data_IF_134793200406
#
_entry.id   IF_134793200406
#
_cell.length_a   1.000
_cell.length_b   1.000
_cell.length_c   1.000
_cell.angle_alpha   90.00
_cell.angle_beta   90.00
_cell.angle_gamma   90.00
#
_symmetry.space_group_name_H-M   'P 1'
#
loop_
_entity.id
_entity.type
_entity.pdbx_description
1 polymer ?
#
# COMPACT_ATOMS: atom_id res chain seq x y z
N UNK A 1 16.27 15.39 11.59
CA UNK A 1 17.03 15.29 10.60
C UNK A 1 17.84 13.82 11.34
N UNK A 2 17.22 13.06 10.45
CA UNK A 2 18.10 11.60 10.47
C UNK A 2 18.68 11.17 9.43
N UNK A 3 20.06 11.57 9.42
CA UNK A 3 20.42 11.21 8.09
C UNK A 3 21.25 9.51 8.47
N UNK A 4 21.01 9.25 7.82
CA UNK A 4 21.26 7.18 8.06
C UNK A 4 22.84 7.18 7.71
N UNK A 5 23.81 7.25 8.46
CA UNK A 5 24.83 6.83 7.98
C UNK A 5 25.34 5.31 8.06
N UNK A 6 26.09 4.81 7.29
CA UNK A 6 27.12 3.86 7.30
C UNK A 6 26.95 3.06 9.33
N UNK A 7 27.21 4.05 9.89
CA UNK A 7 27.71 3.59 11.09
C UNK A 7 26.37 3.72 11.97
N UNK A 8 25.23 3.89 11.72
CA UNK A 8 24.01 3.87 12.03
C UNK A 8 23.42 2.21 12.62
N UNK A 9 23.95 1.82 13.83
CA UNK A 9 23.33 1.11 14.09
C UNK A 9 21.67 1.00 14.95
N UNK A 10 21.28 0.37 13.33
CA UNK A 10 19.46 0.08 13.99
C UNK A 10 19.33 -0.83 14.61
N UNK A 11 19.23 -0.34 15.58
CA UNK A 11 18.13 -1.18 17.45
C UNK A 11 17.00 -1.28 16.97
N UNK A 12 16.27 -2.54 16.79
CA UNK A 12 14.54 -2.96 17.45
C UNK A 12 14.61 -2.09 18.74
N UNK A 13 13.87 -0.84 19.04
CA UNK A 13 13.28 -0.54 20.12
C UNK A 13 12.47 -1.53 20.95
N UNK A 14 11.09 -1.39 19.81
CA UNK A 14 10.18 -2.46 19.94
C UNK A 14 9.17 -2.20 18.75
N UNK A 15 8.05 -3.15 19.15
CA UNK A 15 6.64 -3.01 18.10
C UNK A 15 5.75 -2.80 18.73
N UNK A 16 4.92 -1.64 17.75
CA UNK A 16 3.95 -0.67 18.42
C UNK A 16 2.40 -2.13 17.59
N UNK A 17 1.43 -2.04 17.92
CA UNK A 17 0.60 -2.77 17.90
C UNK A 17 -0.54 -2.26 17.62
N UNK A 18 -1.06 -1.85 16.44
CA UNK A 18 -2.35 -1.28 15.96
C UNK A 18 -3.65 -2.18 15.56
N UNK A 19 -4.58 -2.80 16.58
CA UNK A 19 -5.51 -3.46 16.59
C UNK A 19 -7.11 -2.72 16.84
N UNK A 20 -7.80 -3.11 15.70
CA UNK A 20 -9.22 -2.65 15.77
C UNK A 20 -10.06 -3.38 14.53
N UNK A 21 -11.78 -2.78 14.67
CA UNK A 21 -12.35 -3.10 13.77
C UNK A 21 -12.79 -2.45 12.42
N UNK A 22 -13.21 -2.89 11.39
CA UNK A 22 -13.02 -2.69 9.83
C UNK A 22 -15.01 -2.23 9.53
N UNK A 23 -15.53 -1.27 9.56
CA UNK A 23 -16.85 -1.47 9.34
C UNK A 23 -17.24 -0.92 8.21
N UNK A 24 -18.08 -1.72 7.25
CA UNK A 24 -18.45 -1.71 5.97
C UNK A 24 -19.47 -1.04 5.92
N UNK A 25 -19.47 0.44 5.96
CA UNK A 25 -20.74 1.22 6.22
C UNK A 25 -21.52 1.17 4.80
N UNK A 26 -21.27 0.78 3.95
CA UNK A 26 -21.53 0.72 1.97
C UNK A 26 -21.18 -0.58 1.92
N UNK A 27 -21.48 -0.88 0.62
CA UNK A 27 -20.87 -1.88 -0.25
C UNK A 27 -19.55 -1.85 -0.68
N UNK A 28 -18.96 -2.94 -0.38
CA UNK A 28 -16.90 -2.33 -0.51
C UNK A 28 -16.73 -3.70 -1.45
N UNK A 29 -16.43 -3.07 -2.67
CA UNK A 29 -15.77 -4.11 -3.32
C UNK A 29 -13.98 -3.97 -4.02
N UNK A 30 -12.91 -4.84 -3.79
CA UNK A 30 -11.80 -5.17 -3.83
C UNK A 30 -11.95 -6.63 -5.04
N UNK A 31 -11.27 -5.84 -6.27
CA UNK A 31 -11.48 -6.65 -7.17
C UNK A 31 -10.26 -7.82 -7.07
N UNK A 32 -11.44 -9.18 -6.77
CA UNK A 32 -9.98 -10.52 -7.33
C UNK A 32 -9.05 -10.45 -8.80
N UNK A 33 -7.70 -10.71 -8.95
CA UNK A 33 -7.11 -10.54 -9.77
C UNK A 33 -7.44 -11.56 -11.02
N UNK A 34 -7.04 -11.18 -11.99
CA UNK A 34 -7.25 -11.90 -13.40
C UNK A 34 -7.20 -13.50 -13.66
N UNK A 35 -7.06 -13.92 -12.65
CA UNK A 35 -6.72 -15.76 -12.40
C UNK A 35 -7.60 -16.47 -11.27
N UNK A 36 -8.44 -15.26 -10.55
CA UNK A 36 -9.93 -16.05 -9.91
C UNK A 36 -11.28 -16.54 -11.06
N UNK A 37 -10.54 -17.47 -12.18
CA UNK A 37 -11.91 -17.72 -12.82
C UNK A 37 -12.77 -18.87 -11.65
N UNK A 38 -13.63 -17.46 -11.32
CA UNK A 38 -15.00 -18.77 -10.96
C UNK A 38 -15.88 -19.18 -12.27
N UNK A 39 -15.70 -20.56 -12.29
CA UNK A 39 -17.01 -21.03 -13.40
C UNK A 39 -17.96 -21.10 -12.91
N UNK A 40 -18.36 -20.25 -14.47
CA UNK A 40 -19.83 -19.27 -14.65
C UNK A 40 -20.13 -18.46 -13.54
N UNK A 41 -18.79 -17.36 -13.03
CA UNK A 41 -19.05 -16.54 -12.09
C UNK A 41 -19.37 -14.91 -12.29
N UNK A 42 -19.76 -14.34 -11.28
CA UNK A 42 -20.13 -12.88 -11.60
C UNK A 42 -18.96 -11.73 -12.22
N UNK A 43 -19.51 -11.15 -13.10
CA UNK A 43 -18.40 -10.34 -14.21
C UNK A 43 -17.18 -9.53 -13.40
N UNK A 44 -17.37 -9.34 -11.87
CA UNK A 44 -16.59 -8.63 -11.29
C UNK A 44 -16.40 -9.28 -10.05
N UNK A 45 -15.82 -9.92 -9.92
CA UNK A 45 -15.36 -11.05 -8.52
C UNK A 45 -14.93 -10.05 -7.66
N UNK A 46 -15.18 -9.81 -6.01
CA UNK A 46 -14.47 -9.59 -4.99
C UNK A 46 -13.18 -10.61 -4.56
N UNK A 47 -12.33 -9.77 -4.03
CA UNK A 47 -10.89 -10.76 -3.12
C UNK A 47 -11.74 -12.23 -2.14
N UNK A 48 -11.90 -13.26 -1.91
CA UNK A 48 -11.63 -13.54 -1.10
C UNK A 48 -10.96 -15.06 -0.65
N UNK A 49 -11.19 -15.12 0.70
CA UNK A 49 -9.91 -16.18 1.36
C UNK A 49 -10.11 -17.56 0.73
N UNK A 50 -9.24 -18.41 1.27
CA UNK A 50 -9.48 -19.89 0.72
C UNK A 50 -11.05 -21.05 0.99
N UNK A 51 -11.14 -20.17 2.22
CA UNK A 51 -12.66 -21.06 2.43
C UNK A 51 -14.03 -19.98 1.22
N UNK A 52 -13.61 -19.07 0.49
CA UNK A 52 -14.62 -18.05 -0.10
C UNK A 52 -15.16 -16.87 0.53
N UNK A 53 -14.76 -16.53 1.99
CA UNK A 53 -15.14 -15.36 2.64
C UNK A 53 -14.58 -14.05 1.84
N UNK A 54 -14.74 -13.01 1.90
CA UNK A 54 -14.31 -11.33 1.72
C UNK A 54 -13.97 -11.08 2.72
N UNK A 55 -12.32 -10.68 2.05
CA UNK A 55 -11.50 -10.66 3.17
C UNK A 55 -10.91 -8.70 2.74
N UNK A 56 -9.99 -7.98 3.51
CA UNK A 56 -9.94 -7.05 3.22
C UNK A 56 -8.43 -7.12 2.84
N UNK A 57 -7.37 -7.23 1.53
CA UNK A 57 -5.93 -7.28 1.67
C UNK A 57 -5.29 -6.24 2.39
N UNK A 58 -3.89 -6.81 3.48
CA UNK A 58 -3.62 -5.80 3.88
C UNK A 58 -3.05 -4.76 2.81
N UNK A 59 -2.36 -5.39 2.06
CA UNK A 59 -1.88 -4.87 0.73
C UNK A 59 -2.54 -3.71 -0.11
N UNK A 60 -3.76 -3.80 -0.26
CA UNK A 60 -4.94 -2.59 -0.36
C UNK A 60 -4.75 -1.63 0.33
N UNK A 61 -5.15 -2.19 2.02
CA UNK A 61 -4.74 -1.50 3.08
C UNK A 61 -4.36 0.03 3.21
N UNK A 62 -2.90 -1.10 3.05
CA UNK A 62 -1.77 0.14 3.26
C UNK A 62 -1.44 0.74 2.08
N UNK A 63 -1.65 0.10 0.64
CA UNK A 63 -1.46 1.59 -0.09
C UNK A 63 -2.60 2.30 0.05
N UNK A 64 -3.80 2.43 0.02
CA UNK A 64 -5.16 3.46 0.48
C UNK A 64 -4.51 4.27 1.22
N UNK A 65 -3.93 3.85 2.70
CA UNK A 65 -3.82 4.65 3.72
C UNK A 65 -2.31 6.18 2.86
N UNK A 66 -1.30 4.75 2.03
CA UNK A 66 -0.23 5.55 1.72
C UNK A 66 -0.33 7.08 0.54
N UNK A 67 -1.62 6.46 -0.34
CA UNK A 67 -1.84 7.52 -1.70
C UNK A 67 -2.31 8.60 -0.34
N UNK A 68 -3.12 7.82 0.27
CA UNK A 68 -4.46 9.56 1.16
C UNK A 68 -2.90 10.49 1.92
N UNK A 69 -1.76 9.92 2.66
CA UNK A 69 -0.66 10.38 3.07
C UNK A 69 -0.05 11.06 2.13
N UNK A 70 -0.13 10.79 1.10
CA UNK A 70 0.73 11.38 -0.26
C UNK A 70 0.48 12.99 -0.55
N UNK A 71 -1.20 12.54 -0.78
CA UNK A 71 -2.35 13.66 -0.94
C UNK A 71 -2.06 14.73 0.53
N UNK A 72 -2.38 14.25 1.39
CA UNK A 72 -2.63 15.07 2.84
C UNK A 72 -1.14 15.57 2.63
N UNK A 73 -0.60 14.85 2.63
CA UNK A 73 1.49 15.84 3.18
C UNK A 73 1.65 16.60 1.95
N UNK A 74 0.81 16.74 0.67
CA UNK A 74 1.31 17.74 -1.10
C UNK A 74 2.22 16.89 -1.28
N UNK A 75 2.69 15.74 -1.04
CA UNK A 75 3.89 14.92 -1.81
C UNK A 75 3.20 14.41 -2.89
N UNK A 76 1.83 14.10 -3.37
CA UNK A 76 0.83 13.92 -4.97
C UNK A 76 1.30 14.25 -5.54
N UNK A 77 2.88 15.51 -5.65
CA UNK A 77 2.91 16.20 -6.79
C UNK A 77 2.80 15.88 -8.26
N UNK A 78 2.48 15.84 -9.13
CA UNK A 78 2.62 14.72 -10.89
C UNK A 78 3.84 14.57 -11.01
N UNK A 79 4.47 16.33 -11.28
CA UNK A 79 5.76 16.00 -12.10
C UNK A 79 6.79 15.73 -11.22
N UNK A 80 6.39 15.31 -9.84
CA UNK A 80 7.41 14.57 -8.97
C UNK A 80 7.63 13.18 -8.61
N UNK A 81 6.26 12.91 -9.20
CA UNK A 81 6.00 11.10 -8.82
C UNK A 81 6.83 10.22 -9.90
N UNK A 82 7.48 9.49 -9.33
CA UNK A 82 8.53 8.26 -10.39
C UNK A 82 7.19 7.16 -10.77
N UNK A 83 7.46 6.72 -11.77
CA UNK A 83 7.11 5.66 -12.27
C UNK A 83 7.97 3.89 -11.19
N UNK A 84 7.04 3.44 -10.38
CA UNK A 84 7.85 2.33 -9.97
C UNK A 84 7.37 0.85 -10.85
N UNK A 85 6.47 0.72 -12.05
CA UNK A 85 6.12 0.41 -13.12
C UNK A 85 5.41 0.72 -14.00
N UNK A 86 6.04 0.48 -15.28
CA UNK A 86 5.08 0.72 -16.53
C UNK A 86 4.61 -0.60 -17.42
N UNK A 87 4.34 -1.42 -16.33
CA UNK A 87 3.20 -2.54 -17.58
C UNK A 87 1.97 -1.65 -17.87
N UNK A 88 2.02 -2.29 -20.20
CA UNK A 88 0.76 -1.47 -20.75
C UNK A 88 -0.82 -2.05 -19.47
N UNK A 89 -1.26 -0.87 -19.56
CA UNK A 89 -2.34 -0.70 -18.78
C UNK A 89 -2.33 -0.83 -17.41
N UNK A 90 -1.21 -0.56 -16.71
CA UNK A 90 -1.63 -0.74 -15.16
C UNK A 90 -0.29 0.03 -14.90
N UNK A 91 0.17 1.63 -14.68
CA UNK A 91 0.97 2.13 -14.40
C UNK A 91 1.15 2.44 -12.77
N UNK A 92 2.45 2.15 -11.94
CA UNK A 92 2.52 2.50 -10.59
C UNK A 92 2.99 3.89 -10.37
N UNK A 93 2.48 5.03 -10.28
CA UNK A 93 3.33 5.91 -9.53
C UNK A 93 3.20 6.32 -8.42
N UNK A 94 4.55 6.85 -7.52
CA UNK A 94 4.45 6.68 -6.02
C UNK A 94 4.97 7.95 -5.76
N UNK A 95 4.94 8.57 -4.81
CA UNK A 95 6.20 9.67 -4.28
C UNK A 95 7.55 8.84 -3.52
N UNK A 96 8.82 9.19 -4.09
CA UNK A 96 9.95 8.73 -3.67
C UNK A 96 10.90 9.66 -3.58
N UNK A 97 11.48 9.91 -1.99
CA UNK A 97 12.77 10.47 -1.89
C UNK A 97 13.89 10.06 -1.15
N UNK A 98 14.81 10.62 -0.97
CA UNK A 98 16.16 10.16 -0.41
C UNK A 98 16.34 11.04 1.33
N UNK A 99 15.06 12.40 0.89
CA UNK A 99 15.09 13.04 2.15
C UNK A 99 15.16 12.51 3.44
N UNK A 100 15.61 12.38 4.66
CA UNK A 100 15.80 11.60 5.75
C UNK A 100 14.33 11.87 6.58
N UNK A 101 13.88 13.09 6.39
CA UNK A 101 12.49 13.05 7.04
C UNK A 101 11.61 12.72 6.60
N UNK A 102 11.45 12.13 5.09
CA UNK A 102 10.41 11.76 4.50
C UNK A 102 9.75 10.96 5.50
N UNK A 103 8.53 10.62 5.98
CA UNK A 103 7.73 10.21 6.60
C UNK A 103 7.13 9.17 6.17
N UNK A 104 6.84 9.15 4.56
CA UNK A 104 5.69 8.70 3.71
C UNK A 104 7.03 7.42 3.21
N UNK A 105 8.13 7.60 3.10
CA UNK A 105 9.12 6.98 2.80
C UNK A 105 10.12 6.34 3.99
N UNK A 106 9.65 6.72 4.58
CA UNK A 106 9.99 5.74 6.19
C UNK A 106 9.21 4.92 7.02
N UNK A 107 7.67 5.43 6.41
CA UNK A 107 6.71 4.47 6.93
C UNK A 107 6.80 2.92 5.72
N UNK A 108 6.80 3.55 4.21
CA UNK A 108 6.40 2.85 3.43
C UNK A 108 7.32 2.01 2.42
N UNK A 109 8.43 2.47 3.30
CA UNK A 109 10.20 1.97 2.85
C UNK A 109 10.19 2.74 1.47
N UNK A 110 11.68 2.90 1.27
CA UNK A 110 12.47 3.13 0.01
C UNK A 110 12.80 2.19 -0.88
N UNK A 111 13.07 2.10 -2.00
CA UNK A 111 13.58 1.04 -2.98
C UNK A 111 14.97 2.06 -3.73
N UNK A 112 16.13 1.65 -3.53
CA UNK A 112 17.19 2.41 -4.00
C UNK A 112 17.70 1.92 -5.91
N UNK A 113 17.71 3.08 -6.11
CA UNK A 113 18.36 2.76 -7.80
C UNK A 113 17.58 3.64 -8.58
N UNK A 114 18.14 4.03 -9.97
CA UNK A 114 17.65 4.38 -11.01
C UNK A 114 15.87 4.68 -11.31
N UNK A 115 14.73 5.62 -11.17
CA UNK A 115 13.77 5.72 -11.69
C UNK A 115 14.05 6.66 -12.64
N UNK A 116 12.35 6.68 -13.14
CA UNK A 116 12.16 8.11 -14.12
C UNK A 116 10.65 8.76 -13.52
N UNK A 117 10.95 10.23 -13.53
CA UNK A 117 9.56 11.01 -13.30
C UNK A 117 8.61 11.09 -14.37
N UNK A 118 7.44 11.44 -13.93
CA UNK A 118 6.57 11.83 -14.71
C UNK A 118 6.53 12.89 -15.21
N UNK A 119 8.17 14.09 -15.24
CA UNK A 119 8.54 15.10 -15.99
C UNK A 119 9.11 14.66 -17.48
N UNK A 120 9.53 13.28 -16.90
CA UNK A 120 10.80 12.89 -18.05
C UNK A 120 12.18 12.69 -17.42
N UNK A 121 12.49 13.33 -15.88
CA UNK A 121 13.42 13.02 -15.83
C UNK A 121 13.84 12.47 -15.22
N UNK A 122 15.22 11.44 -15.00
CA UNK A 122 15.52 9.99 -14.33
C UNK A 122 15.78 10.83 -12.78
N UNK A 123 16.00 10.38 -11.63
CA UNK A 123 16.17 10.33 -10.53
C UNK A 123 16.96 8.88 -10.30
N UNK A 124 18.27 9.54 -9.49
CA UNK A 124 18.56 8.36 -8.96
C UNK A 124 18.60 8.67 -7.45
N UNK A 125 18.07 7.21 -6.79
CA UNK A 125 17.60 7.69 -5.19
C UNK A 125 19.04 6.09 -4.98
N UNK A 126 19.63 6.62 -3.68
CA UNK A 126 20.18 6.14 -2.91
C UNK A 126 20.03 5.39 -1.28
N UNK A 127 19.22 6.14 -1.17
CA UNK A 127 18.55 5.69 0.26
C UNK A 127 17.44 3.79 0.11
N UNK A 128 18.36 3.10 0.67
CA UNK A 128 17.65 2.44 0.57
C UNK A 128 16.68 1.80 2.61
N UNK A 129 15.84 1.55 2.36
CA UNK A 129 14.85 1.41 3.82
C UNK A 129 13.95 0.61 3.85
N UNK A 130 13.67 -0.32 4.78
CA UNK A 130 12.51 -1.14 4.61
C UNK A 130 11.70 -0.27 5.22
N UNK A 131 10.14 -1.19 4.69
CA UNK A 131 8.80 -0.62 5.69
C UNK A 131 9.24 -0.39 6.99
N UNK A 132 8.75 0.41 7.66
CA UNK A 132 8.16 0.30 9.14
C UNK A 132 6.88 0.09 9.56
N UNK A 133 5.83 0.27 8.59
CA UNK A 133 4.47 -0.13 8.48
C UNK A 133 4.28 -1.68 8.33
N UNK A 134 3.52 -2.75 8.74
CA UNK A 134 3.02 -4.20 8.19
C UNK A 134 1.69 -3.70 8.33
N UNK A 135 0.63 -3.57 7.26
CA UNK A 135 -0.41 -4.10 7.45
C UNK A 135 -1.04 -5.32 7.14
N UNK A 136 -1.39 -6.20 7.88
CA UNK A 136 -2.22 -8.15 8.03
C UNK A 136 -3.62 -7.79 7.08
N UNK A 137 -3.84 -9.06 6.65
CA UNK A 137 -5.24 -9.25 5.81
C UNK A 137 -6.50 -9.08 7.23
N UNK A 138 -7.40 -8.10 7.12
CA UNK A 138 -8.61 -8.03 7.87
C UNK A 138 -9.46 -9.13 7.44
N UNK A 139 -9.61 -10.23 7.93
CA UNK A 139 -10.49 -11.23 7.57
C UNK A 139 -12.34 -10.89 8.10
N UNK A 140 -13.12 -11.31 7.34
CA UNK A 140 -14.83 -11.17 7.55
C UNK A 140 -14.82 -11.65 8.97
N UNK A 141 -15.59 -11.13 9.80
CA UNK A 141 -15.85 -11.72 11.36
C UNK A 141 -17.60 -12.29 11.25
N UNK A 142 -18.10 -13.12 11.23
CA UNK A 142 -18.84 -13.91 10.77
C UNK A 142 -20.13 -13.33 11.05
N UNK A 143 -19.98 -12.73 13.03
CA UNK A 143 -20.87 -12.34 13.40
C UNK A 143 -21.50 -11.06 13.12
N UNK A 144 -20.19 -10.52 12.43
CA UNK A 144 -21.10 -9.44 12.11
C UNK A 144 -21.62 -8.81 10.71
N UNK A 145 -21.95 -9.91 10.35
CA UNK A 145 -22.95 -9.82 8.82
C UNK A 145 -24.09 -9.65 9.62
N UNK A 146 -24.88 -8.51 9.65
CA UNK A 146 -26.35 -7.99 9.81
C UNK A 146 -27.35 -8.40 8.76
N UNK A 147 -28.60 -8.90 9.69
CA UNK A 147 -29.58 -9.68 9.32
C UNK A 147 -30.40 -9.13 7.57
N UNK A 148 -29.77 -7.86 7.40
CA UNK A 148 -30.25 -7.79 6.46
C UNK A 148 -29.36 -8.06 4.82
N UNK A 149 -27.71 -8.40 5.62
CA UNK A 149 -26.80 -8.53 4.76
C UNK A 149 -26.92 -10.23 4.43
N UNK A 150 -27.76 -11.13 5.19
CA UNK A 150 -27.67 -12.62 4.57
C UNK A 150 -28.59 -12.64 3.92
#
# INVERSE_FOLDING_TARGET
>A
MSSHTAETKLSLIGKLLFDGELVCDSGLHIGAGKGSLDLGGADNPVVKDAFGRPYVPGSSLRGRIRSLLEQALGRAVPDELVYLSRRRGQEVRIHQSDEPGDEICLLFGRNPGRMERMSGDAIELSAASPARLTAYDAPLDPDSITVQMR
#
